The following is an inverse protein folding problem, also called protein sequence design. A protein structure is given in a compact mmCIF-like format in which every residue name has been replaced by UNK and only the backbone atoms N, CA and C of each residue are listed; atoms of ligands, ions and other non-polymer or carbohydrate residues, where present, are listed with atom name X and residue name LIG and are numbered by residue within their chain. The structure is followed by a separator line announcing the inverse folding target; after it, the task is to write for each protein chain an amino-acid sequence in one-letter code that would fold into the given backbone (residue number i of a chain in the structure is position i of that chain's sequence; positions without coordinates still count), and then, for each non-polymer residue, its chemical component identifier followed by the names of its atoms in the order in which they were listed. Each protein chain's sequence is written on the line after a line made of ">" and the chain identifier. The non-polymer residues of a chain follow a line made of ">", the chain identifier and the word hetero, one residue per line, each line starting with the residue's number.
data_IF_961609894087
#
_entry.id   IF_961609894087
#
_cell.length_a   1.000
_cell.length_b   1.000
_cell.length_c   1.000
_cell.angle_alpha   90.00
_cell.angle_beta   90.00
_cell.angle_gamma   90.00
#
_symmetry.space_group_name_H-M   'P 1'
#
loop_
_entity.id
_entity.type
_entity.pdbx_description
1 polymer ?
#
# COMPACT_ATOMS: atom_id res chain seq x y z
N UNK A 1 1.62 3.48 -56.78
CA UNK A 1 1.48 1.83 -57.08
C UNK A 1 2.44 1.56 -55.63
N UNK A 2 2.00 -0.07 -55.04
CA UNK A 2 1.14 -0.51 -54.55
C UNK A 2 1.06 -0.69 -53.12
N UNK A 3 -0.16 -0.83 -52.44
CA UNK A 3 -0.17 -1.28 -51.20
C UNK A 3 -0.11 -2.72 -51.11
N UNK A 4 -0.04 -3.21 -49.62
CA UNK A 4 -0.60 -4.73 -49.25
C UNK A 4 0.16 -4.33 -47.89
N UNK A 5 -0.30 -4.65 -46.96
CA UNK A 5 -1.71 -4.74 -46.22
C UNK A 5 -1.72 -6.36 -46.27
N UNK A 6 -1.06 -7.22 -45.21
CA UNK A 6 -1.58 -8.46 -44.73
C UNK A 6 -2.13 -8.21 -43.39
N UNK A 7 -3.18 -8.07 -42.76
CA UNK A 7 -3.96 -8.62 -41.98
C UNK A 7 -3.92 -10.13 -41.81
N UNK A 8 -3.14 -10.48 -40.46
CA UNK A 8 -4.00 -11.95 -40.33
C UNK A 8 -4.51 -12.58 -38.51
N UNK A 9 -5.07 -12.30 -38.47
CA UNK A 9 -6.11 -12.76 -37.44
C UNK A 9 -5.75 -13.72 -36.82
N UNK A 10 -5.84 -13.85 -35.51
CA UNK A 10 -5.97 -15.10 -34.31
C UNK A 10 -5.35 -16.81 -35.01
N UNK A 11 -4.53 -17.03 -34.07
CA UNK A 11 -4.42 -17.95 -33.04
C UNK A 11 -4.27 -17.91 -31.33
N UNK A 12 -5.29 -17.76 -30.91
CA UNK A 12 -5.35 -17.99 -29.09
C UNK A 12 -4.84 -19.07 -28.54
N UNK A 13 -3.69 -19.93 -28.30
CA UNK A 13 -3.40 -21.20 -27.22
C UNK A 13 -3.40 -20.44 -25.97
N UNK A 14 -4.07 -21.33 -25.51
CA UNK A 14 -4.42 -21.43 -23.90
C UNK A 14 -3.66 -22.72 -23.88
N UNK A 15 -2.93 -22.26 -21.98
CA UNK A 15 -2.29 -23.34 -21.17
C UNK A 15 -0.36 -23.06 -21.14
N UNK A 16 -0.17 -22.92 -20.46
CA UNK A 16 -0.29 -23.54 -18.74
C UNK A 16 0.94 -21.86 -18.09
N UNK A 17 0.27 -21.78 -16.88
CA UNK A 17 1.34 -21.20 -15.86
C UNK A 17 2.33 -20.36 -16.40
N UNK A 18 1.84 -19.23 -16.30
CA UNK A 18 2.95 -17.84 -16.78
C UNK A 18 3.28 -17.23 -15.11
N UNK A 19 4.19 -17.77 -14.94
CA UNK A 19 4.81 -16.77 -13.38
C UNK A 19 4.94 -15.32 -14.20
N UNK A 20 4.16 -14.68 -13.62
CA UNK A 20 3.70 -13.28 -13.82
C UNK A 20 5.08 -12.26 -13.54
N UNK A 21 5.71 -12.14 -14.81
CA UNK A 21 7.49 -11.67 -14.69
C UNK A 21 6.78 -9.76 -14.63
N UNK A 22 6.88 -9.10 -13.58
CA UNK A 22 6.89 -8.02 -13.04
C UNK A 22 8.11 -7.77 -13.84
N UNK A 23 7.96 -6.43 -15.09
CA UNK A 23 9.42 -6.22 -15.30
C UNK A 23 9.77 -4.80 -14.39
N UNK A 24 10.84 -4.54 -13.66
CA UNK A 24 11.35 -3.28 -13.01
C UNK A 24 11.62 -2.35 -13.65
N UNK A 25 11.42 -0.96 -13.83
CA UNK A 25 12.09 0.38 -14.34
C UNK A 25 12.90 0.64 -13.82
N UNK A 26 14.10 0.91 -15.17
CA UNK A 26 15.45 1.43 -15.37
C UNK A 26 15.83 2.60 -14.40
N UNK A 27 14.84 3.61 -14.19
CA UNK A 27 14.94 4.91 -13.51
C UNK A 27 13.95 5.33 -12.56
N UNK A 28 14.02 5.35 -11.59
CA UNK A 28 12.44 6.09 -10.89
C UNK A 28 12.52 7.40 -10.52
N UNK A 29 13.49 8.30 -10.66
CA UNK A 29 13.43 9.52 -11.22
C UNK A 29 12.20 10.31 -11.10
N UNK A 30 11.03 9.90 -11.49
CA UNK A 30 9.69 10.16 -11.79
C UNK A 30 8.69 10.03 -10.47
N UNK A 31 9.30 9.50 -9.84
CA UNK A 31 8.68 9.15 -8.24
C UNK A 31 9.24 10.00 -7.05
N UNK A 32 10.27 10.82 -7.52
CA UNK A 32 10.73 11.79 -6.03
C UNK A 32 11.90 11.02 -5.44
N UNK A 33 12.40 9.93 -5.60
CA UNK A 33 13.31 9.03 -4.86
C UNK A 33 14.56 9.61 -4.62
N UNK A 34 15.27 10.24 -3.55
CA UNK A 34 16.14 10.95 -3.22
C UNK A 34 17.79 9.90 -3.21
N UNK A 35 17.64 8.60 -3.16
CA UNK A 35 18.67 7.46 -2.84
C UNK A 35 18.11 6.27 -3.49
N UNK A 36 17.35 6.02 -4.75
CA UNK A 36 17.12 5.32 -5.43
C UNK A 36 18.31 3.82 -5.75
N UNK A 37 19.33 4.79 -6.23
CA UNK A 37 20.71 3.78 -6.19
C UNK A 37 21.34 4.43 -5.57
N UNK A 38 22.18 4.27 -4.13
CA UNK A 38 23.32 4.58 -3.32
C UNK A 38 24.42 4.49 -4.11
N UNK A 39 25.51 5.81 -4.07
CA UNK A 39 26.84 5.95 -4.47
C UNK A 39 27.30 4.67 -4.30
N UNK A 40 27.90 3.74 -4.86
CA UNK A 40 28.96 2.78 -4.11
C UNK A 40 29.92 2.98 -3.45
N UNK A 41 29.64 2.42 -1.74
CA UNK A 41 30.65 2.67 -0.69
C UNK A 41 32.23 1.78 -1.10
N UNK A 42 32.93 2.44 -0.34
CA UNK A 42 34.18 1.12 -0.55
C UNK A 42 33.92 -0.23 -0.10
N UNK A 43 35.19 -0.55 -0.45
CA UNK A 43 35.25 -2.16 -0.43
C UNK A 43 35.19 -2.36 1.01
N UNK A 44 36.07 -1.82 2.07
CA UNK A 44 35.99 -2.18 3.53
C UNK A 44 34.49 -1.93 4.14
N UNK A 45 34.07 -0.82 3.76
CA UNK A 45 32.35 -0.87 3.82
C UNK A 45 31.46 -1.66 3.44
N UNK A 46 31.67 -2.10 2.07
CA UNK A 46 31.09 -3.38 1.24
C UNK A 46 31.03 -4.54 2.39
N UNK A 47 32.21 -4.75 3.13
CA UNK A 47 32.53 -6.18 3.51
C UNK A 47 32.04 -5.86 5.07
N UNK A 48 32.10 -4.48 5.94
CA UNK A 48 30.90 -4.20 6.89
C UNK A 48 29.50 -4.47 6.51
N UNK A 49 29.31 -4.14 5.33
CA UNK A 49 27.64 -4.35 5.22
C UNK A 49 27.28 -5.49 5.40
N UNK A 50 27.95 -6.36 4.34
CA UNK A 50 28.07 -7.98 4.39
C UNK A 50 28.00 -8.83 5.88
N UNK A 51 28.59 -8.29 6.57
CA UNK A 51 29.01 -8.46 8.04
C UNK A 51 27.60 -7.92 9.10
N UNK A 52 27.54 -7.05 8.64
CA UNK A 52 26.01 -6.89 9.23
C UNK A 52 24.79 -7.35 8.62
N UNK A 53 24.66 -8.15 7.74
CA UNK A 53 23.60 -8.40 6.67
C UNK A 53 23.55 -9.64 7.72
N UNK A 54 24.86 -10.76 7.59
CA UNK A 54 24.75 -12.12 8.57
C UNK A 54 24.70 -12.10 9.61
N UNK A 55 24.75 -10.64 10.26
CA UNK A 55 24.61 -10.45 11.85
C UNK A 55 22.79 -10.40 12.24
N UNK A 56 22.14 -9.71 10.98
CA UNK A 56 21.29 -9.02 11.14
C UNK A 56 20.11 -10.98 10.80
N UNK A 57 20.59 -12.10 10.13
CA UNK A 57 19.92 -13.28 9.74
C UNK A 57 20.10 -13.70 11.23
N UNK A 58 21.31 -13.88 11.93
CA UNK A 58 21.70 -14.53 13.11
C UNK A 58 20.89 -13.72 14.17
N UNK A 59 20.15 -12.73 14.29
CA UNK A 59 19.42 -12.41 14.95
C UNK A 59 18.36 -12.42 15.10
N UNK A 60 17.68 -12.59 13.51
CA UNK A 60 16.09 -13.02 13.20
C UNK A 60 16.06 -14.56 13.84
N UNK A 61 16.83 -15.38 13.54
CA UNK A 61 16.76 -16.75 14.02
C UNK A 61 16.97 -17.31 15.42
N UNK A 62 17.98 -16.21 15.87
CA UNK A 62 17.73 -16.39 17.65
C UNK A 62 17.10 -15.92 18.10
N UNK A 63 16.46 -14.82 18.25
CA UNK A 63 14.91 -14.17 18.70
C UNK A 63 13.93 -13.92 18.07
N UNK A 64 12.81 -14.18 19.04
CA UNK A 64 11.57 -13.46 18.65
C UNK A 64 11.60 -12.32 18.38
N UNK A 65 11.78 -12.65 16.90
CA UNK A 65 11.66 -11.38 15.45
C UNK A 65 11.91 -10.13 15.99
N UNK A 66 11.82 -9.76 17.20
CA UNK A 66 11.33 -8.11 17.88
C UNK A 66 12.54 -7.22 17.15
N UNK A 67 11.98 -5.87 16.82
CA UNK A 67 12.58 -4.84 16.53
C UNK A 67 12.65 -4.19 17.00
N UNK A 68 14.22 -3.91 17.44
CA UNK A 68 14.35 -2.44 18.42
C UNK A 68 15.52 -2.06 17.48
N UNK A 69 15.71 -0.45 18.15
CA UNK A 69 16.81 0.15 17.52
C UNK A 69 17.93 -0.10 16.95
N UNK A 70 18.74 -0.91 17.39
CA UNK A 70 19.71 -1.58 16.76
C UNK A 70 19.31 -2.50 15.59
N UNK A 71 18.44 -3.15 15.76
CA UNK A 71 18.01 -3.37 14.02
C UNK A 71 17.39 -2.44 13.36
N UNK A 72 16.97 -1.37 13.82
CA UNK A 72 17.00 -0.52 12.45
C UNK A 72 18.24 0.01 12.45
N UNK A 73 19.07 0.26 12.97
CA UNK A 73 20.21 1.36 12.62
C UNK A 73 21.42 0.16 11.84
N UNK A 74 20.87 -0.92 12.18
CA UNK A 74 22.00 -2.08 11.23
C UNK A 74 21.31 -2.30 10.11
N UNK A 75 20.20 -2.03 9.98
CA UNK A 75 19.41 -1.88 8.41
C UNK A 75 19.62 -0.63 7.60
N UNK A 76 19.71 0.11 8.37
CA UNK A 76 20.13 1.28 7.98
C UNK A 76 21.73 1.80 7.67
N UNK A 77 22.31 0.78 8.24
CA UNK A 77 23.41 0.49 7.18
C UNK A 77 23.67 -0.02 6.13
N UNK A 78 23.29 -1.07 6.26
CA UNK A 78 23.55 -2.05 5.03
C UNK A 78 22.42 -1.59 3.49
N UNK A 79 21.71 -0.19 3.70
CA UNK A 79 20.97 0.28 2.60
C UNK A 79 21.47 0.40 1.05
N UNK A 80 22.95 0.03 1.05
CA UNK A 80 23.15 0.13 -0.34
C UNK A 80 23.40 -1.05 -0.93
N UNK A 81 23.41 -2.18 0.12
CA UNK A 81 23.24 -3.81 -0.43
C UNK A 81 21.96 -4.19 -0.57
N UNK A 82 21.03 -3.37 0.43
CA UNK A 82 19.70 -3.93 0.32
C UNK A 82 19.42 -3.22 -1.05
N UNK A 83 19.36 -1.94 -1.50
CA UNK A 83 18.91 -1.16 -2.88
C UNK A 83 19.61 -1.96 -4.09
N UNK A 84 21.08 -2.35 -3.77
CA UNK A 84 21.80 -3.40 -4.66
C UNK A 84 21.02 -4.57 -4.69
N UNK A 85 20.72 -5.47 -4.14
CA UNK A 85 19.62 -6.78 -4.39
C UNK A 85 18.62 -6.08 -4.73
N UNK A 86 17.22 -5.47 -4.07
CA UNK A 86 16.26 -4.79 -5.05
C UNK A 86 16.20 -5.00 -6.19
N UNK A 87 17.42 -4.10 -6.87
CA UNK A 87 17.40 -3.68 -8.16
C UNK A 87 18.01 -4.74 -9.16
N UNK A 88 18.68 -5.87 -8.51
CA UNK A 88 19.71 -7.01 -9.28
C UNK A 88 18.51 -8.25 -9.24
N UNK A 89 17.58 -8.45 -8.37
CA UNK A 89 16.75 -9.64 -8.26
C UNK A 89 15.64 -9.37 -8.34
N UNK A 90 15.07 -10.59 -9.49
CA UNK A 90 13.33 -10.07 -9.91
C UNK A 90 12.69 -11.00 -9.35
N UNK A 91 12.79 -12.31 -8.36
CA UNK A 91 12.43 -13.00 -7.90
C UNK A 91 12.30 -12.26 -5.90
N UNK A 92 11.10 -11.88 -5.93
CA UNK A 92 10.89 -11.40 -4.57
C UNK A 92 11.17 -12.14 -3.23
N UNK A 93 10.89 -13.41 -3.10
CA UNK A 93 11.62 -14.79 -2.23
C UNK A 93 12.96 -14.36 -1.76
N UNK A 94 13.42 -14.48 -2.81
CA UNK A 94 15.11 -14.19 -2.66
C UNK A 94 15.66 -12.82 -2.07
N UNK A 95 14.54 -11.78 -1.92
CA UNK A 95 14.89 -10.39 -1.47
C UNK A 95 14.54 -10.31 0.06
N UNK A 96 13.73 -11.41 0.64
CA UNK A 96 13.06 -11.45 1.94
C UNK A 96 13.89 -12.53 2.67
N UNK A 97 14.17 -13.43 1.45
CA UNK A 97 15.40 -14.73 2.21
C UNK A 97 16.68 -13.57 2.46
N UNK A 98 17.37 -12.81 1.71
CA UNK A 98 18.42 -12.28 1.87
C UNK A 98 18.07 -11.31 3.03
N UNK A 99 16.81 -10.41 3.43
CA UNK A 99 16.25 -9.42 4.19
C UNK A 99 15.49 -9.71 4.78
N UNK A 100 15.22 -10.71 5.81
CA UNK A 100 14.05 -11.37 6.80
C UNK A 100 13.49 -10.09 7.00
N UNK A 101 13.86 -9.35 7.63
CA UNK A 101 12.98 -7.79 8.13
C UNK A 101 12.70 -7.56 7.52
N UNK A 102 12.24 -6.96 6.50
CA UNK A 102 11.30 -6.58 5.62
C UNK A 102 9.93 -7.33 5.57
N UNK A 103 9.60 -8.61 5.71
CA UNK A 103 8.54 -9.16 6.46
C UNK A 103 7.70 -7.80 7.78
N UNK A 104 8.51 -7.08 8.51
CA UNK A 104 7.90 -6.18 9.01
C UNK A 104 7.74 -4.77 8.56
N UNK A 105 6.81 -4.45 8.40
CA UNK A 105 6.26 -3.22 8.16
C UNK A 105 7.14 -2.23 8.31
N UNK A 106 7.52 -2.08 9.29
CA UNK A 106 8.51 -1.13 10.31
C UNK A 106 9.19 -0.66 9.53
N UNK A 107 10.50 -1.62 8.86
CA UNK A 107 11.11 -1.37 8.24
C UNK A 107 11.17 -1.37 6.74
N UNK A 108 10.05 -1.84 6.21
CA UNK A 108 9.85 -1.23 4.51
C UNK A 108 9.65 0.63 5.00
N UNK A 109 8.67 1.07 6.07
CA UNK A 109 8.71 2.45 6.33
C UNK A 109 9.81 2.68 6.30
N UNK A 110 10.94 2.50 7.29
CA UNK A 110 12.39 3.23 7.22
C UNK A 110 13.12 3.12 6.02
N UNK A 111 12.73 1.96 5.40
CA UNK A 111 13.45 1.96 3.98
C UNK A 111 13.33 3.42 3.21
N UNK A 112 12.16 3.28 3.24
CA UNK A 112 11.40 4.12 2.65
C UNK A 112 11.64 5.99 2.95
N UNK A 113 11.52 5.92 4.20
CA UNK A 113 12.15 6.97 4.67
C UNK A 113 13.77 7.68 4.00
N UNK A 114 14.36 6.67 3.75
CA UNK A 114 15.71 6.93 3.27
C UNK A 114 15.54 7.15 1.98
N UNK A 115 14.91 6.38 1.54
CA UNK A 115 14.48 6.51 -0.50
C UNK A 115 14.53 7.72 -0.91
N UNK A 116 13.14 7.73 -0.02
CA UNK A 116 12.34 9.33 -0.02
C UNK A 116 13.45 10.47 0.57
N UNK A 117 14.12 10.66 1.17
CA UNK A 117 14.50 11.73 2.20
C UNK A 117 13.85 12.43 3.08
N UNK A 118 12.33 11.64 3.46
CA UNK A 118 11.65 12.30 4.37
C UNK A 118 11.11 11.50 5.62
N UNK A 119 10.75 11.99 6.21
CA UNK A 119 9.57 10.99 7.38
C UNK A 119 8.10 10.37 6.66
N UNK A 120 8.53 9.75 6.19
CA UNK A 120 6.95 9.01 5.52
C UNK A 120 5.68 8.88 6.25
N UNK A 121 5.93 8.61 7.24
CA UNK A 121 5.07 8.20 8.44
C UNK A 121 4.17 9.78 8.59
N UNK A 122 4.94 10.20 9.22
CA UNK A 122 4.68 11.60 9.66
C UNK A 122 3.75 12.30 8.64
N UNK A 123 4.51 12.67 7.21
CA UNK A 123 4.10 13.04 5.83
C UNK A 123 2.41 12.64 5.70
N UNK A 124 2.23 11.42 5.72
CA UNK A 124 0.88 10.50 5.65
C UNK A 124 -0.18 10.46 6.75
N UNK A 125 0.41 10.81 8.00
CA UNK A 125 -0.86 10.77 8.85
C UNK A 125 -0.93 12.64 8.68
N UNK A 126 0.23 13.36 8.62
CA UNK A 126 -0.52 14.65 8.26
C UNK A 126 -1.42 14.74 7.34
N UNK A 127 -1.34 14.01 5.79
CA UNK A 127 -2.06 14.54 4.78
C UNK A 127 -2.86 13.94 5.21
N UNK A 128 -3.55 12.18 5.49
CA UNK A 128 -4.78 12.21 5.74
C UNK A 128 -5.69 12.87 6.55
N UNK A 129 -5.18 13.22 7.63
CA UNK A 129 -5.47 14.32 8.64
C UNK A 129 -5.91 15.50 7.88
N UNK A 130 -5.29 16.30 7.03
CA UNK A 130 -5.76 17.52 6.38
C UNK A 130 -7.22 17.17 5.36
N UNK A 131 -7.01 15.73 4.89
CA UNK A 131 -8.21 15.34 4.00
C UNK A 131 -9.21 14.99 4.39
N UNK A 132 -9.20 13.87 6.00
CA UNK A 132 -9.89 13.47 6.59
C UNK A 132 -10.97 14.81 7.62
N UNK A 133 -10.60 15.99 7.66
CA UNK A 133 -10.95 16.78 8.58
C UNK A 133 -12.10 17.73 7.92
N UNK A 134 -11.71 18.49 7.06
CA UNK A 134 -12.95 18.93 6.08
C UNK A 134 -14.17 18.09 5.90
N UNK A 135 -13.47 16.80 5.60
CA UNK A 135 -14.44 16.14 4.73
C UNK A 135 -15.98 15.88 5.97
N UNK A 136 -14.59 15.28 7.56
CA UNK A 136 -16.09 15.38 8.86
C UNK A 136 -16.91 16.92 8.73
N UNK A 137 -16.05 18.03 8.95
CA UNK A 137 -16.61 18.92 9.31
C UNK A 137 -17.81 19.74 8.23
N UNK A 138 -17.57 19.00 7.07
CA UNK A 138 -18.76 19.01 5.64
C UNK A 138 -19.75 18.09 5.81
N UNK A 139 -19.58 16.94 6.62
CA UNK A 139 -20.69 16.07 6.84
C UNK A 139 -21.99 16.68 8.07
N UNK A 140 -21.02 17.66 9.41
CA UNK A 140 -21.59 18.23 10.04
C UNK A 140 -22.43 19.11 9.83
N UNK A 141 -21.63 20.27 8.81
CA UNK A 141 -22.76 21.16 8.50
C UNK A 141 -24.24 21.09 7.35
N UNK A 142 -23.33 19.87 6.80
CA UNK A 142 -24.46 19.22 5.95
C UNK A 142 -26.08 18.59 6.56
N UNK A 143 -25.66 18.49 8.08
CA UNK A 143 -26.74 17.88 9.37
C UNK A 143 -27.27 18.91 9.53
N UNK A 144 -26.57 19.67 9.90
CA UNK A 144 -27.35 21.22 10.63
C UNK A 144 -27.97 21.94 9.62
N UNK A 145 -27.90 21.73 8.65
CA UNK A 145 -28.25 22.48 7.11
C UNK A 145 -29.84 21.49 6.59
N UNK A 146 -29.70 20.45 6.65
CA UNK A 146 -30.72 19.11 6.65
C UNK A 146 -32.23 19.79 7.55
N UNK A 147 -31.41 19.62 8.68
CA UNK A 147 -32.56 20.03 9.74
C UNK A 147 -32.92 21.29 9.98
N UNK A 148 -32.33 22.11 9.66
CA UNK A 148 -32.68 23.76 9.09
C UNK A 148 -33.94 23.47 7.78
N UNK A 149 -33.38 22.68 7.07
CA UNK A 149 -34.38 23.01 5.74
C UNK A 149 -35.59 21.99 6.12
N UNK A 150 -35.54 20.63 7.00
CA UNK A 150 -36.86 20.05 7.18
C UNK A 150 -37.66 21.25 7.98
N UNK A 151 -37.31 21.87 8.61
CA UNK A 151 -38.23 22.77 9.34
C UNK A 151 -38.65 23.84 8.69
N UNK A 152 -38.16 24.19 7.50
CA UNK A 152 -38.26 24.70 6.28
C UNK A 152 -39.26 24.37 4.64
N UNK A 153 -39.71 23.20 5.27
CA UNK A 153 -40.18 22.04 4.49
C UNK A 153 -40.09 22.74 2.30
N UNK A 154 -38.78 22.85 2.34
CA UNK A 154 -37.97 22.68 1.09
C UNK A 154 -37.43 21.24 1.27
N UNK A 155 -37.87 20.62 0.07
CA UNK A 155 -37.35 19.25 -0.72
C UNK A 155 -36.91 19.14 -1.84
N UNK A 156 -35.71 19.36 -2.19
CA UNK A 156 -34.90 19.22 -3.36
C UNK A 156 -34.72 17.53 -3.80
N UNK A 157 -35.08 17.58 -4.91
CA UNK A 157 -34.30 15.88 -5.04
C UNK A 157 -33.31 15.44 -4.78
N UNK A 158 -32.88 14.07 -4.12
CA UNK A 158 -31.67 14.03 -4.06
C UNK A 158 -30.58 13.84 -4.53
N UNK A 159 -29.61 14.27 -4.86
CA UNK A 159 -28.58 13.73 -5.72
C UNK A 159 -27.91 12.63 -5.31
N UNK A 160 -28.01 11.87 -6.08
CA UNK A 160 -27.48 10.00 -5.86
C UNK A 160 -26.53 10.13 -5.33
N UNK A 161 -25.22 10.73 -5.62
CA UNK A 161 -23.87 11.11 -5.16
C UNK A 161 -23.83 11.56 -3.88
N UNK A 162 -24.05 12.70 -3.43
CA UNK A 162 -24.41 13.37 -2.13
C UNK A 162 -24.92 12.42 -1.19
N UNK A 163 -26.14 11.53 -1.58
CA UNK A 163 -26.95 10.46 -0.38
C UNK A 163 -25.92 9.29 -0.46
N UNK A 164 -25.07 8.44 -1.23
CA UNK A 164 -24.02 8.09 -1.39
C UNK A 164 -22.80 8.45 -0.64
N UNK A 165 -22.03 9.99 -0.59
CA UNK A 165 -21.01 10.09 0.33
C UNK A 165 -21.78 10.91 1.57
N UNK A 166 -22.68 10.84 2.09
CA UNK A 166 -23.29 11.25 3.42
C UNK A 166 -23.62 9.54 3.74
N UNK A 167 -24.14 8.78 3.52
CA UNK A 167 -23.83 7.42 3.72
C UNK A 167 -22.39 6.78 4.14
N UNK A 168 -21.56 6.99 3.53
CA UNK A 168 -20.12 6.41 3.64
C UNK A 168 -19.78 7.30 5.13
N UNK A 169 -20.15 8.78 5.23
CA UNK A 169 -19.60 9.56 5.95
C UNK A 169 -20.00 9.10 7.60
N UNK A 170 -21.48 9.37 7.68
CA UNK A 170 -22.25 8.37 8.94
C UNK A 170 -21.55 7.05 9.35
N UNK A 171 -21.41 6.09 8.39
CA UNK A 171 -20.51 4.86 8.73
C UNK A 171 -19.08 5.10 9.90
N UNK A 172 -18.85 6.02 8.77
CA UNK A 172 -16.82 6.47 9.49
C UNK A 172 -17.16 7.34 10.62
N UNK A 173 -18.34 8.25 11.22
CA UNK A 173 -18.91 8.56 12.33
C UNK A 173 -19.28 7.84 12.96
N UNK A 174 -19.99 7.20 12.99
CA UNK A 174 -20.16 5.72 14.17
C UNK A 174 -18.92 5.01 14.55
N UNK A 175 -18.65 4.52 13.58
CA UNK A 175 -16.96 3.93 13.67
C UNK A 175 -16.00 4.83 14.63
N UNK A 176 -16.14 5.87 13.99
CA UNK A 176 -15.36 6.76 14.47
C UNK A 176 -15.21 6.83 16.72
N UNK A 177 -16.22 7.24 16.33
CA UNK A 177 -17.06 7.35 18.01
C UNK A 177 -16.57 6.19 18.57
N UNK A 178 -17.09 5.17 18.37
CA UNK A 178 -16.33 3.37 19.12
C UNK A 178 -14.86 3.83 19.16
N UNK A 179 -14.41 3.58 18.27
CA UNK A 179 -12.93 3.24 18.28
C UNK A 179 -11.95 4.45 18.78
N UNK A 180 -12.36 5.25 18.94
CA UNK A 180 -12.01 6.87 19.23
C UNK A 180 -10.60 7.07 18.06
N UNK A 181 -10.71 6.98 17.40
CA UNK A 181 -10.01 7.19 16.09
C UNK A 181 -10.17 7.62 14.71
N UNK A 182 -9.44 8.38 14.22
CA UNK A 182 -10.28 9.05 13.06
C UNK A 182 -9.51 7.98 11.29
N UNK A 183 -9.89 6.91 11.77
CA UNK A 183 -9.22 5.83 10.47
C UNK A 183 -10.64 5.79 9.74
N UNK A 184 -11.73 5.21 10.52
CA UNK A 184 -12.72 5.43 9.36
C UNK A 184 -13.16 6.13 8.69
N UNK A 185 -12.49 7.84 9.06
CA UNK A 185 -12.39 8.70 7.86
C UNK A 185 -11.36 8.42 6.79
N UNK A 186 -10.19 7.97 7.00
CA UNK A 186 -9.01 7.59 6.27
C UNK A 186 -9.71 6.61 5.17
N UNK A 187 -10.72 5.56 5.45
CA UNK A 187 -11.22 4.63 4.49
C UNK A 187 -12.07 5.59 3.76
N UNK A 188 -12.61 6.27 4.08
CA UNK A 188 -14.17 6.95 2.91
C UNK A 188 -13.48 8.08 2.29
N UNK A 189 -11.77 8.41 2.84
CA UNK A 189 -10.87 9.40 1.95
C UNK A 189 -10.44 9.03 0.83
N UNK A 190 -9.86 7.68 0.68
CA UNK A 190 -9.32 6.86 -0.09
C UNK A 190 -10.69 6.26 -0.62
N UNK A 191 -11.66 5.60 -0.32
CA UNK A 191 -12.72 5.44 -1.49
C UNK A 191 -13.14 6.29 -2.14
N UNK A 192 -13.44 7.71 -1.53
CA UNK A 192 -13.84 8.88 -2.77
C UNK A 192 -12.61 9.13 -3.67
N UNK A 193 -11.45 9.10 -3.36
CA UNK A 193 -10.40 9.72 -4.23
C UNK A 193 -10.38 8.60 -5.14
N UNK A 194 -10.66 7.46 -5.16
CA UNK A 194 -10.63 6.45 -5.86
C UNK A 194 -12.03 6.47 -6.97
N UNK A 195 -13.14 6.65 -6.54
CA UNK A 195 -14.33 6.75 -7.22
C UNK A 195 -13.90 7.89 -7.65
N UNK A 196 -13.35 9.15 -7.54
CA UNK A 196 -13.30 10.40 -8.27
C UNK A 196 -11.93 9.66 -9.49
N UNK A 197 -11.26 9.26 -9.13
CA UNK A 197 -10.59 8.54 -10.58
C UNK A 197 -11.35 7.68 -11.34
N UNK A 198 -12.40 7.42 -10.56
CA UNK A 198 -13.13 6.21 -11.79
C UNK A 198 -12.10 4.97 -11.59
N UNK A 199 -11.59 4.10 -10.60
CA UNK A 199 -11.07 3.43 -10.53
C UNK A 199 -11.16 2.39 -9.64
N UNK A 200 -10.87 0.92 -9.53
CA UNK A 200 -11.27 0.41 -8.90
C UNK A 200 -10.50 -0.01 -7.65
N UNK A 201 -11.05 0.16 -6.50
CA UNK A 201 -10.75 -0.15 -4.87
C UNK A 201 -10.53 -1.48 -4.93
N UNK A 202 -10.90 -2.96 -5.63
CA UNK A 202 -10.33 -3.76 -5.24
C UNK A 202 -8.61 -4.21 -5.47
N UNK A 203 -8.08 -2.88 -6.26
CA UNK A 203 -6.72 -3.60 -6.91
C UNK A 203 -5.92 -2.77 -5.65
N UNK A 204 -6.34 -1.56 -4.68
CA UNK A 204 -6.00 -1.34 -3.48
C UNK A 204 -6.39 -2.16 -2.25
N UNK A 205 -7.46 -2.09 -2.15
CA UNK A 205 -7.74 -3.11 -0.89
C UNK A 205 -8.75 -4.72 -1.18
N UNK A 206 -8.52 -5.44 -0.36
CA UNK A 206 -9.64 -6.74 -0.96
C UNK A 206 -10.07 -7.17 0.81
N UNK A 207 -11.24 -7.08 1.09
CA UNK A 207 -11.89 -7.71 2.25
C UNK A 207 -12.10 -9.10 2.16
N UNK A 208 -11.78 -10.47 2.62
CA UNK A 208 -12.24 -11.52 2.65
C UNK A 208 -12.31 -12.20 4.18
N UNK A 209 -12.54 -13.92 3.98
CA UNK A 209 -13.33 -13.75 5.22
C UNK A 209 -12.31 -14.26 6.46
N UNK A 210 -13.16 -13.68 8.04
CA UNK A 210 -12.07 -13.65 8.70
C UNK A 210 -11.70 -15.06 9.26
N UNK A 211 -12.23 -16.42 9.14
CA UNK A 211 -11.61 -17.93 8.94
C UNK A 211 -10.46 -18.11 8.10
N UNK A 212 -10.54 -17.47 6.85
CA UNK A 212 -9.69 -17.75 5.95
C UNK A 212 -8.52 -18.03 6.36
N UNK A 213 -7.48 -19.39 6.18
CA UNK A 213 -5.87 -19.07 6.35
C UNK A 213 -5.29 -19.07 5.48
N UNK A 214 -4.07 -18.49 5.90
CA UNK A 214 -2.99 -17.69 5.19
C UNK A 214 -2.91 -18.12 3.66
N UNK A 215 -2.86 -19.59 3.73
CA UNK A 215 -2.22 -20.44 2.15
C UNK A 215 -3.67 -20.06 1.25
N UNK A 216 -4.62 -20.35 2.13
CA UNK A 216 -6.07 -20.24 0.82
C UNK A 216 -6.21 -18.54 0.72
N UNK A 217 -5.72 -17.64 1.70
CA UNK A 217 -5.55 -16.40 1.67
C UNK A 217 -4.80 -15.88 0.08
N UNK A 218 -3.75 -16.33 0.09
CA UNK A 218 -2.44 -16.13 -0.93
C UNK A 218 -2.95 -16.80 -2.34
N UNK A 219 -3.62 -18.38 -2.59
CA UNK A 219 -4.51 -18.86 -3.64
C UNK A 219 -5.71 -18.00 -4.52
N UNK A 220 -6.37 -17.03 -3.28
CA UNK A 220 -7.81 -16.24 -3.73
C UNK A 220 -7.41 -15.28 -4.25
N UNK A 221 -6.37 -13.92 -3.64
CA UNK A 221 -6.06 -12.80 -4.02
C UNK A 221 -6.04 -12.83 -5.23
N UNK A 222 -6.51 -12.09 -6.06
CA UNK A 222 -6.68 -12.02 -7.90
C UNK A 222 -5.66 -11.28 -8.76
N UNK A 223 -4.84 -10.61 -7.53
CA UNK A 223 -3.81 -9.58 -7.99
C UNK A 223 -2.43 -9.51 -7.79
N UNK A 224 -1.38 -9.74 -8.48
CA UNK A 224 0.11 -9.49 -8.26
C UNK A 224 0.82 -8.33 -7.87
N UNK A 225 0.39 -7.66 -7.80
CA UNK A 225 0.78 -6.14 -7.16
C UNK A 225 0.70 -6.01 -5.72
N UNK A 226 1.22 -5.11 -5.19
CA UNK A 226 1.09 -5.21 -3.49
C UNK A 226 -0.30 -4.36 -3.34
N UNK A 227 -1.36 -5.16 -3.05
CA UNK A 227 -2.40 -4.90 -2.10
C UNK A 227 -2.69 -5.27 -0.68
N UNK A 228 -3.40 -4.43 0.06
CA UNK A 228 -4.23 -4.94 1.58
C UNK A 228 -5.06 -6.00 1.22
N UNK A 229 -5.01 -6.36 2.14
CA UNK A 229 -6.04 -7.67 2.74
C UNK A 229 -6.40 -7.32 3.94
N UNK A 230 -7.63 -7.85 3.80
CA UNK A 230 -8.53 -7.50 5.42
C UNK A 230 -9.42 -8.46 5.95
N UNK A 231 -8.93 -9.51 6.70
CA UNK A 231 -9.48 -10.48 7.51
C UNK A 231 -10.73 -9.92 8.02
N UNK A 232 -12.09 -10.16 7.59
CA UNK A 232 -13.05 -9.37 8.99
C UNK A 232 -14.64 -9.07 7.99
N UNK A 233 -15.30 -8.82 8.59
CA UNK A 233 -16.42 -8.61 8.20
C UNK A 233 -17.09 -7.09 7.47
N UNK A 234 -15.81 -6.27 7.61
CA UNK A 234 -16.58 -4.66 7.18
C UNK A 234 -14.65 -3.78 7.71
N UNK A 235 -14.60 -2.82 7.14
CA UNK A 235 -13.14 -2.01 7.30
C UNK A 235 -13.24 -1.35 8.93
N UNK A 236 -13.94 -1.72 9.79
CA UNK A 236 -13.74 -1.06 10.47
C UNK A 236 -14.07 -1.50 12.13
N UNK A 237 -13.94 -3.33 12.12
CA UNK A 237 -13.91 -3.88 12.96
C UNK A 237 -12.53 -3.74 14.01
N UNK A 238 -12.37 -4.10 15.07
CA UNK A 238 -10.93 -4.31 15.83
C UNK A 238 -10.67 -5.17 15.63
N UNK A 239 -11.55 -6.37 15.16
CA UNK A 239 -11.04 -7.88 15.54
C UNK A 239 -10.35 -7.79 14.19
N UNK A 240 -10.02 -6.67 13.22
CA UNK A 240 -9.70 -7.26 11.69
C UNK A 240 -8.31 -7.74 11.50
N UNK A 241 -7.89 -8.68 10.86
CA UNK A 241 -6.22 -8.83 10.66
C UNK A 241 -6.10 -8.10 9.48
N UNK A 242 -4.93 -7.13 9.39
CA UNK A 242 -4.52 -6.70 8.40
C UNK A 242 -3.46 -7.05 7.54
N UNK A 243 -3.21 -7.46 6.32
CA UNK A 243 -2.15 -7.80 5.58
C UNK A 243 -2.13 -7.35 4.28
N UNK A 244 -0.47 -6.97 3.76
CA UNK A 244 0.07 -6.37 2.63
C UNK A 244 0.54 -7.64 1.76
N UNK A 245 0.21 -8.40 0.93
CA UNK A 245 0.52 -9.28 0.23
C UNK A 245 0.85 -8.59 -1.10
N UNK A 246 2.34 -8.99 -1.40
CA UNK A 246 3.12 -9.37 -2.99
C UNK A 246 3.30 -10.45 -3.96
N UNK A 247 2.97 -10.04 -4.83
CA UNK A 247 2.98 -11.52 -5.73
C UNK A 247 2.38 -13.10 -5.47
N UNK A 248 1.44 -12.69 -4.93
CA UNK A 248 0.51 -13.99 -4.46
C UNK A 248 1.25 -14.63 -3.05
N UNK A 249 2.57 -14.34 -2.56
CA UNK A 249 3.50 -15.12 -2.49
C UNK A 249 4.03 -14.48 -0.51
N UNK A 250 4.30 -13.06 -0.50
CA UNK A 250 4.89 -12.46 0.43
C UNK A 250 3.29 -12.09 1.28
N UNK A 251 3.91 -12.18 2.72
CA UNK A 251 2.76 -11.59 3.37
C UNK A 251 3.46 -10.94 4.38
N UNK A 252 3.07 -9.45 4.98
CA UNK A 252 3.43 -8.54 5.46
C UNK A 252 2.44 -8.05 6.59
N UNK A 253 2.16 -8.58 7.97
CA UNK A 253 1.76 -8.17 8.58
C UNK A 253 1.12 -6.33 9.40
N UNK A 254 0.15 -6.12 9.04
CA UNK A 254 0.16 -4.18 9.73
C UNK A 254 -0.63 -4.12 10.80
N UNK A 255 -1.07 -3.15 11.61
CA UNK A 255 -1.52 -3.11 12.70
C UNK A 255 -2.55 -2.43 12.31
N UNK A 256 -2.79 -1.58 11.00
CA UNK A 256 -4.20 -1.16 10.78
C UNK A 256 -4.60 -0.47 9.59
N UNK A 257 -5.49 -0.02 9.25
CA UNK A 257 -6.11 0.17 7.73
C UNK A 257 -5.08 0.97 6.84
N UNK A 258 -4.92 1.91 8.11
CA UNK A 258 -4.31 3.38 7.62
C UNK A 258 -2.34 2.94 6.98
N UNK A 259 -1.50 1.86 7.96
CA UNK A 259 -0.68 1.64 7.99
C UNK A 259 -0.21 0.63 6.87
N UNK A 260 -1.68 -0.40 6.42
CA UNK A 260 -1.62 -1.14 5.86
C UNK A 260 -1.97 -0.83 3.86
N UNK A 261 -2.37 0.83 4.07
CA UNK A 261 -2.45 1.45 2.79
C UNK A 261 -1.15 2.12 2.78
N UNK A 262 -0.81 2.63 3.30
CA UNK A 262 0.61 3.17 3.01
C UNK A 262 2.04 2.10 2.92
N UNK A 263 1.79 1.16 3.76
CA UNK A 263 2.63 -0.03 3.44
C UNK A 263 2.46 -0.86 1.75
N UNK A 264 1.64 -0.99 1.64
CA UNK A 264 1.23 -1.51 0.18
C UNK A 264 1.68 0.24 -1.15
N UNK A 265 1.20 1.03 -1.09
CA UNK A 265 1.77 2.20 -1.13
C UNK A 265 3.44 2.08 -1.65
N UNK A 266 3.74 2.20 -0.34
CA UNK A 266 5.60 1.93 -0.57
C UNK A 266 6.09 0.64 -0.70
N UNK A 267 5.30 -0.05 -1.10
CA UNK A 267 5.81 -1.32 -2.17
C UNK A 267 6.38 -0.93 -3.10
N UNK A 268 5.34 0.00 -3.77
CA UNK A 268 5.78 0.28 -5.29
C UNK A 268 7.12 0.86 -5.17
N UNK A 269 7.57 1.91 -4.63
CA UNK A 269 8.80 2.04 -4.24
C UNK A 269 9.69 1.33 -3.93
N UNK A 270 9.86 0.86 -3.18
CA UNK A 270 10.72 -0.11 -2.03
C UNK A 270 10.78 -1.14 -2.88
N UNK A 271 10.11 -1.66 -3.98
CA UNK A 271 10.74 -3.01 -4.57
C UNK A 271 10.20 -2.95 -6.04
N UNK A 272 9.85 -1.62 -6.03
CA UNK A 272 9.80 -0.70 -7.77
C UNK A 272 8.84 -1.51 -8.70
N UNK A 273 7.76 -1.90 -8.01
CA UNK A 273 6.18 -2.08 -8.67
C UNK A 273 6.01 -0.92 -9.52
N UNK A 274 5.62 -0.91 -10.67
CA UNK A 274 4.68 -0.29 -11.78
C UNK A 274 3.51 0.22 -11.02
N UNK A 275 3.16 1.30 -11.59
CA UNK A 275 1.29 1.02 -10.54
C UNK A 275 0.73 0.43 -12.01
N UNK A 276 -0.48 -0.29 -11.24
CA UNK A 276 -1.36 -0.88 -12.16
C UNK A 276 -2.42 -0.18 -12.51
N UNK A 277 -3.07 -0.25 -13.79
CA UNK A 277 -3.62 0.54 -14.60
C UNK A 277 -4.90 0.79 -14.14
N UNK A 278 -5.17 -0.13 -13.30
CA UNK A 278 -6.99 0.13 -12.54
C UNK A 278 -6.89 1.01 -11.21
N UNK A 279 -5.81 1.30 -10.72
CA UNK A 279 -5.74 2.07 -9.63
C UNK A 279 -4.22 3.49 -9.41
N UNK A 280 -3.99 3.12 -10.71
CA UNK A 280 -2.82 4.45 -11.15
C UNK A 280 -2.74 5.63 -11.01
N UNK A 281 -3.89 6.59 -11.45
CA UNK A 281 -4.06 7.78 -10.78
C UNK A 281 -4.31 7.92 -8.97
N UNK A 282 -4.95 6.83 -8.73
CA UNK A 282 -5.22 7.18 -7.04
C UNK A 282 -3.91 6.78 -6.64
N UNK A 283 -3.17 6.62 -6.72
CA UNK A 283 -1.27 5.98 -6.74
C UNK A 283 -0.84 7.22 -6.96
N UNK A 284 -0.96 7.83 -7.95
CA UNK A 284 -0.16 9.38 -8.22
C UNK A 284 -0.79 10.42 -7.63
N UNK A 285 -2.02 10.01 -6.90
CA UNK A 285 -2.71 11.44 -6.28
C UNK A 285 -2.38 11.12 -4.97
N UNK A 286 -2.19 9.94 -4.34
CA UNK A 286 -1.47 9.56 -3.01
C UNK A 286 -0.02 10.22 -3.08
N UNK A 287 0.54 10.08 -3.84
CA UNK A 287 1.77 10.67 -3.95
C UNK A 287 2.40 11.93 -3.81
N UNK A 288 0.95 12.84 -4.52
CA UNK A 288 1.08 14.43 -4.47
C UNK A 288 0.53 14.76 -3.37
#
# INVERSE_FOLDING_TARGET
>A
MKNQSEDRSKYIDCSDDDDVFVEKPQVQDEYGCVAYMPVQPSSDVLASQEENRLKLIDIFNSTEENINDNVINIMNTCYYLQRKNIHKENELSIIFERWPYFHHYQLIVKHADQLLGKDVSAIWMSSMNKLSKPINCWLKNVEIASEINKAKKKVSQPDEEKKYVRKMLRIAQKYSNTLKNDEPYHTVTLGLIVKFMKENLNFLYIITNEELADEELLEEIPVVNPVLTIRGRDLHNDDNVYNVVINKKTMIHVPSFTEGILTTFLCYYVFGFVYPPPIEGTLEAIQR
#
